data_IF_635675102535
#
_entry.id   IF_635675102535
#
_cell.length_a   1.000
_cell.length_b   1.000
_cell.length_c   1.000
_cell.angle_alpha   90.00
_cell.angle_beta   90.00
_cell.angle_gamma   90.00
#
_symmetry.space_group_name_H-M   'P 1'
#
loop_
_entity.id
_entity.type
_entity.pdbx_description
1 polymer ?
#
# COMPACT_ATOMS: atom_id res chain seq x y z
N UNK A 1 23.70 -5.28 -17.47
CA UNK A 1 23.04 -3.91 -17.13
C UNK A 1 22.02 -3.89 -18.01
N UNK A 2 20.61 -3.99 -17.47
CA UNK A 2 19.54 -3.44 -17.84
C UNK A 2 19.46 -1.93 -18.04
N UNK A 3 19.45 -1.20 -18.90
CA UNK A 3 19.09 -0.17 -19.41
C UNK A 3 17.16 0.04 -18.50
N UNK A 4 17.54 0.94 -17.79
CA UNK A 4 16.85 1.47 -17.07
C UNK A 4 16.10 2.15 -17.82
N UNK A 5 14.60 1.78 -17.91
CA UNK A 5 13.77 2.40 -19.04
C UNK A 5 13.03 3.72 -18.47
N UNK A 6 13.04 5.05 -19.30
CA UNK A 6 12.24 5.89 -19.54
C UNK A 6 11.24 6.11 -18.15
N UNK A 7 10.53 5.41 -17.94
CA UNK A 7 9.59 5.28 -17.23
C UNK A 7 10.14 4.98 -15.53
N UNK A 8 10.79 3.88 -15.89
CA UNK A 8 11.57 3.57 -14.26
C UNK A 8 12.56 5.11 -13.95
N UNK A 9 12.84 5.60 -14.58
CA UNK A 9 13.97 6.76 -14.16
C UNK A 9 12.93 7.80 -13.72
N UNK A 10 11.91 8.09 -14.24
CA UNK A 10 11.02 9.20 -13.77
C UNK A 10 10.33 8.84 -12.51
N UNK A 11 9.74 7.34 -12.28
CA UNK A 11 9.52 7.15 -10.83
C UNK A 11 10.76 7.27 -9.98
N UNK A 12 11.88 6.40 -10.03
CA UNK A 12 12.59 6.61 -9.01
C UNK A 12 13.76 8.25 -8.88
N UNK A 13 12.91 9.46 -9.51
CA UNK A 13 13.62 10.96 -9.62
C UNK A 13 12.19 11.56 -8.86
N UNK A 14 11.41 11.06 -8.81
CA UNK A 14 10.02 11.73 -7.73
C UNK A 14 9.95 11.08 -6.41
N UNK A 15 10.64 9.97 -6.27
CA UNK A 15 10.69 9.27 -4.87
C UNK A 15 12.10 10.47 -4.33
N UNK A 16 12.76 10.54 -5.47
CA UNK A 16 14.11 11.56 -4.73
C UNK A 16 13.29 13.00 -4.11
N UNK A 17 12.64 13.18 -4.81
CA UNK A 17 12.06 14.65 -5.10
C UNK A 17 11.16 14.53 -3.18
N UNK A 18 10.67 13.30 -3.27
CA UNK A 18 9.60 13.16 -2.15
C UNK A 18 10.29 12.83 -0.93
N UNK A 19 11.73 11.93 -1.44
CA UNK A 19 12.99 11.99 -0.01
C UNK A 19 12.94 13.19 0.34
N UNK A 20 13.61 14.33 -0.37
CA UNK A 20 14.20 15.55 -0.04
C UNK A 20 13.52 16.20 0.64
N UNK A 21 12.27 16.30 0.12
CA UNK A 21 10.99 17.20 0.80
C UNK A 21 10.65 16.62 2.47
N UNK A 22 11.10 15.42 2.57
CA UNK A 22 10.51 14.59 3.72
C UNK A 22 11.81 15.09 4.50
N UNK A 23 13.08 15.67 4.76
CA UNK A 23 14.27 15.76 5.16
C UNK A 23 13.89 17.19 5.89
N UNK A 24 13.30 18.19 4.83
CA UNK A 24 12.79 19.16 5.51
C UNK A 24 11.94 19.06 7.21
N UNK A 25 11.19 17.81 7.46
CA UNK A 25 10.44 17.36 8.57
C UNK A 25 11.45 16.20 9.58
N UNK A 26 11.89 15.61 8.46
CA UNK A 26 12.67 14.49 9.38
C UNK A 26 14.21 14.49 9.32
N UNK A 27 14.72 14.13 10.17
CA UNK A 27 16.62 13.87 9.88
C UNK A 27 16.68 12.54 9.51
N UNK A 28 17.42 12.84 8.60
CA UNK A 28 18.03 11.47 7.69
C UNK A 28 18.36 10.01 8.61
N UNK A 29 18.57 10.11 9.45
CA UNK A 29 18.72 9.30 10.65
C UNK A 29 17.62 8.76 10.92
N UNK A 30 16.65 9.50 10.91
CA UNK A 30 15.14 9.28 11.39
C UNK A 30 14.43 8.44 10.13
N UNK A 31 15.09 8.97 8.64
CA UNK A 31 14.30 7.94 7.76
C UNK A 31 14.74 6.04 7.54
N UNK A 32 13.93 5.21 7.60
CA UNK A 32 14.10 4.05 7.69
C UNK A 32 14.32 3.42 5.93
N UNK A 33 13.20 4.17 5.27
CA UNK A 33 13.03 4.20 3.46
C UNK A 33 11.82 4.78 3.24
N UNK A 34 11.67 5.49 1.96
CA UNK A 34 10.78 5.56 1.38
C UNK A 34 10.51 4.69 0.13
N UNK A 35 8.98 4.52 -0.20
CA UNK A 35 8.52 3.30 -1.18
C UNK A 35 7.52 3.71 -1.93
N UNK A 36 7.54 3.37 -3.55
CA UNK A 36 6.86 3.99 -4.04
C UNK A 36 4.91 3.04 -3.62
N UNK A 37 3.62 3.77 -4.02
CA UNK A 37 2.62 2.96 -3.83
C UNK A 37 1.63 3.27 -4.79
N UNK A 38 1.13 2.10 -4.95
CA UNK A 38 -0.01 2.82 -6.07
C UNK A 38 -0.04 2.13 -7.40
N UNK A 39 -0.48 2.65 -8.26
CA UNK A 39 -0.65 1.82 -9.57
C UNK A 39 0.72 1.73 -10.49
N UNK A 40 1.57 2.60 -10.34
CA UNK A 40 2.84 2.14 -11.29
C UNK A 40 3.17 0.55 -10.62
N UNK A 41 2.86 0.16 -9.46
CA UNK A 41 3.96 -1.01 -9.00
C UNK A 41 3.21 -2.10 -9.60
N UNK A 42 1.44 -2.18 -10.35
CA UNK A 42 1.19 -2.73 -10.55
C UNK A 42 0.91 -2.68 -12.57
N UNK A 43 1.36 -1.80 -12.80
CA UNK A 43 1.30 -1.52 -14.51
C UNK A 43 0.10 -0.44 -14.94
N UNK A 44 -0.76 -0.03 -13.87
CA UNK A 44 -2.23 0.08 -14.52
C UNK A 44 -2.23 1.50 -14.17
N UNK A 45 -0.76 2.33 -14.18
CA UNK A 45 -1.25 3.72 -14.23
C UNK A 45 -1.33 4.18 -15.79
N UNK A 46 -2.24 5.31 -15.96
CA UNK A 46 -1.86 6.14 -17.09
C UNK A 46 -1.03 7.35 -17.21
N UNK A 47 -0.79 7.93 -18.34
CA UNK A 47 -0.24 9.17 -18.67
C UNK A 47 -0.91 10.14 -17.65
N UNK A 48 0.52 10.68 -16.66
CA UNK A 48 0.25 11.67 -16.15
C UNK A 48 -0.33 11.26 -14.41
N UNK A 49 -0.19 9.82 -14.40
CA UNK A 49 -0.58 9.48 -12.88
C UNK A 49 0.05 9.89 -12.02
N UNK A 50 -0.06 10.12 -10.65
CA UNK A 50 0.46 10.47 -9.32
C UNK A 50 1.38 10.10 -9.26
N UNK A 51 2.13 10.10 -8.44
CA UNK A 51 3.59 8.90 -7.82
C UNK A 51 3.28 9.60 -6.33
N UNK A 52 2.78 8.72 -5.16
CA UNK A 52 2.26 8.21 -4.26
C UNK A 52 3.70 7.43 -3.49
N UNK A 53 3.63 8.06 -2.02
CA UNK A 53 4.78 7.33 -1.53
C UNK A 53 4.28 7.10 -0.35
N UNK A 54 5.00 5.76 0.53
CA UNK A 54 4.88 5.70 2.02
C UNK A 54 6.63 5.83 2.65
N UNK A 55 6.68 6.49 3.79
CA UNK A 55 7.86 6.63 4.03
C UNK A 55 7.63 6.55 5.99
N UNK A 56 8.75 5.40 5.92
CA UNK A 56 8.69 4.67 7.23
C UNK A 56 9.94 5.54 8.06
N UNK A 57 9.58 6.05 9.27
CA UNK A 57 10.15 6.94 10.16
C UNK A 57 10.51 5.85 11.64
N UNK A 58 11.25 6.27 12.23
CA UNK A 58 11.46 5.92 13.61
C UNK A 58 11.78 7.28 14.42
N UNK A 59 11.00 6.99 16.02
CA UNK A 59 10.84 7.87 16.87
C UNK A 59 12.43 8.70 17.21
N UNK A 60 12.73 9.81 17.53
CA UNK A 60 13.69 10.09 18.68
C UNK A 60 13.67 9.59 20.18
N UNK A 61 14.94 9.60 20.37
CA UNK A 61 14.92 9.11 21.78
C UNK A 61 14.00 9.84 23.23
N UNK A 62 13.87 10.95 22.55
CA UNK A 62 13.13 11.74 23.12
C UNK A 62 11.34 11.74 23.39
N UNK A 63 11.27 10.96 21.54
CA UNK A 63 10.02 10.80 21.72
C UNK A 63 9.41 9.58 22.53
N UNK A 64 10.39 8.64 22.69
CA UNK A 64 9.98 7.11 23.11
C UNK A 64 10.02 7.81 24.57
N UNK A 65 11.03 8.05 24.92
CA UNK A 65 11.36 8.53 26.87
C UNK A 65 9.96 9.41 27.12
N UNK A 66 9.63 10.31 26.39
CA UNK A 66 8.46 10.99 26.87
C UNK A 66 6.47 10.39 26.15
N UNK A 67 6.91 9.17 25.87
CA UNK A 67 5.79 8.52 25.13
C UNK A 67 4.69 9.53 24.66
N UNK A 68 5.33 10.02 23.35
CA UNK A 68 4.87 10.74 22.20
C UNK A 68 4.09 9.85 21.47
N UNK A 69 3.26 10.38 20.97
CA UNK A 69 2.31 9.72 20.04
C UNK A 69 3.08 9.54 19.01
N UNK A 70 2.67 8.20 18.39
CA UNK A 70 3.50 7.85 16.59
C UNK A 70 3.27 8.79 15.62
N UNK A 71 4.41 9.09 14.45
CA UNK A 71 3.50 9.52 13.66
C UNK A 71 2.52 9.29 12.71
N UNK A 72 1.66 9.30 12.28
CA UNK A 72 0.48 8.98 11.28
C UNK A 72 0.09 10.21 10.61
N UNK A 73 0.68 10.56 9.80
CA UNK A 73 0.21 11.58 8.63
C UNK A 73 0.46 11.73 7.06
N UNK A 74 -0.42 12.72 6.54
CA UNK A 74 -0.15 12.50 4.75
C UNK A 74 -0.25 13.97 4.52
N UNK A 75 1.38 13.85 4.02
CA UNK A 75 1.37 15.46 3.23
C UNK A 75 1.00 15.36 1.50
N UNK A 76 0.20 16.39 1.65
CA UNK A 76 -0.16 16.38 0.47
C UNK A 76 0.41 17.54 -0.64
N UNK A 77 1.24 17.47 -1.45
CA UNK A 77 2.21 18.09 -2.40
C UNK A 77 1.31 18.91 -2.91
N UNK A 78 1.67 19.76 -3.86
CA UNK A 78 1.66 21.33 -4.66
C UNK A 78 1.12 20.68 -6.22
N UNK A 79 1.43 19.21 -6.15
CA UNK A 79 0.96 18.43 -7.40
C UNK A 79 0.12 17.62 -7.28
N UNK A 80 -0.40 17.30 -6.10
CA UNK A 80 -1.29 16.52 -5.69
C UNK A 80 -1.08 15.42 -5.64
N UNK A 81 0.39 14.82 -5.54
CA UNK A 81 1.17 13.63 -4.64
C UNK A 81 1.52 13.62 -3.71
N UNK A 82 0.97 12.28 -2.52
CA UNK A 82 0.88 11.86 -1.18
C UNK A 82 2.34 11.82 -0.96
N UNK A 83 2.75 12.17 0.08
CA UNK A 83 3.90 11.37 1.13
C UNK A 83 2.88 10.88 2.43
N UNK A 84 2.72 9.60 2.65
CA UNK A 84 2.45 8.77 3.59
C UNK A 84 3.34 8.79 4.58
N UNK A 85 4.11 9.32 5.91
CA UNK A 85 4.56 9.02 6.64
C UNK A 85 4.13 8.38 8.12
N UNK A 86 4.52 7.21 8.23
CA UNK A 86 3.93 6.36 9.41
C UNK A 86 5.12 5.95 10.18
N UNK A 87 5.18 6.01 11.85
CA UNK A 87 6.44 5.73 12.63
C UNK A 87 6.29 4.05 12.47
N UNK A 88 7.62 3.33 12.31
CA UNK A 88 7.71 2.07 12.23
C UNK A 88 6.99 1.37 13.00
N UNK A 89 6.56 1.51 14.73
CA UNK A 89 5.96 0.63 15.00
C UNK A 89 4.35 0.46 14.62
N UNK A 90 3.83 1.85 14.22
CA UNK A 90 2.49 1.70 13.63
C UNK A 90 2.36 0.98 11.88
N UNK A 91 3.08 0.80 11.41
CA UNK A 91 3.78 0.04 10.04
C UNK A 91 4.07 -1.40 10.57
N UNK A 92 4.25 -2.01 11.14
CA UNK A 92 4.26 -3.66 11.79
C UNK A 92 3.20 -3.68 11.81
N UNK A 93 2.16 -3.29 12.96
CA UNK A 93 0.73 -3.15 13.04
C UNK A 93 0.06 -3.07 12.13
N UNK A 94 0.01 -2.42 10.58
CA UNK A 94 -0.19 -2.08 9.51
C UNK A 94 0.22 -3.55 8.69
N UNK A 95 1.16 -4.05 8.86
CA UNK A 95 1.06 -5.79 8.57
C UNK A 95 0.71 -6.67 8.92
N UNK A 96 0.50 -6.41 10.55
CA UNK A 96 -0.45 -7.67 11.26
C UNK A 96 -1.92 -7.34 11.31
N UNK A 97 -2.76 -6.30 10.34
CA UNK A 97 -3.42 -6.01 10.28
C UNK A 97 -3.76 -6.49 8.85
N UNK A 98 -2.82 -7.21 8.03
CA UNK A 98 -3.18 -7.59 6.16
C UNK A 98 -3.65 -6.62 5.69
N UNK A 99 -3.76 -5.58 6.05
CA UNK A 99 -4.17 -4.41 4.47
C UNK A 99 -3.33 -4.74 3.48
N UNK A 100 -3.90 -4.62 2.36
CA UNK A 100 -3.62 -4.76 1.23
C UNK A 100 -2.91 -3.59 0.76
N UNK A 101 -2.67 -2.02 0.57
CA UNK A 101 -2.54 -0.91 0.55
C UNK A 101 -1.21 -0.72 1.54
N UNK A 102 -0.72 -1.52 2.49
CA UNK A 102 0.38 -1.36 3.50
C UNK A 102 1.11 -2.65 3.09
N UNK A 103 0.97 -3.99 2.79
CA UNK A 103 1.82 -4.96 2.56
C UNK A 103 2.61 -4.37 1.02
N UNK A 104 2.29 -4.17 0.34
CA UNK A 104 2.62 -3.72 -1.37
C UNK A 104 3.91 -3.11 -1.03
N UNK A 105 4.38 -2.27 -0.32
CA UNK A 105 5.76 -2.04 -0.20
C UNK A 105 6.40 -3.04 -0.01
N UNK A 106 6.44 -4.07 0.60
CA UNK A 106 7.52 -5.46 0.29
C UNK A 106 7.59 -5.85 -0.61
N UNK A 107 6.90 -5.75 -1.87
CA UNK A 107 6.93 -5.77 -3.51
C UNK A 107 7.23 -4.90 -4.12
N UNK A 108 7.68 -3.69 -3.70
CA UNK A 108 7.61 -2.55 -5.12
C UNK A 108 9.02 -2.82 -5.01
N UNK A 109 9.65 -2.84 -6.42
CA UNK A 109 11.39 -2.49 -6.92
C UNK A 109 11.57 -1.40 -6.51
N UNK A 110 10.36 -0.32 -6.54
CA UNK A 110 11.00 1.55 -6.30
C UNK A 110 10.98 1.81 -5.08
N UNK A 111 12.23 1.66 -4.25
CA UNK A 111 12.40 2.27 -3.17
C UNK A 111 13.88 2.60 -2.82
N UNK A 112 13.94 3.92 -2.19
CA UNK A 112 14.93 4.17 -0.77
C UNK A 112 15.42 3.72 0.16
N UNK A 113 16.03 2.66 0.93
CA UNK A 113 16.42 2.42 1.86
C UNK A 113 17.68 2.68 2.84
N UNK A 114 17.46 3.59 4.06
CA UNK A 114 18.27 3.91 4.30
C UNK A 114 19.40 2.85 4.93
N UNK A 115 20.89 2.66 4.29
CA UNK A 115 21.66 1.70 4.37
C UNK A 115 21.88 1.18 5.92
N UNK A 116 21.37 2.30 7.12
CA UNK A 116 21.77 1.87 8.61
C UNK A 116 20.79 1.03 8.91
N UNK A 117 19.36 0.82 8.01
CA UNK A 117 18.67 -0.04 8.80
C UNK A 117 18.01 -1.57 7.05
N UNK A 118 19.19 -1.67 6.35
CA UNK A 118 18.76 -2.17 5.35
C UNK A 118 19.20 -3.61 5.65
N UNK A 119 19.91 -4.06 6.21
CA UNK A 119 19.98 -5.73 7.13
C UNK A 119 18.34 -5.92 7.65
N UNK A 120 18.23 -4.89 8.68
CA UNK A 120 16.37 -5.28 8.95
C UNK A 120 15.64 -4.85 8.08
N UNK A 121 15.46 -4.21 7.12
CA UNK A 121 14.56 -4.23 6.65
C UNK A 121 14.38 -5.50 5.15
N UNK A 122 15.48 -5.72 4.94
CA UNK A 122 16.18 -7.30 4.29
C UNK A 122 15.64 -8.57 4.72
N UNK A 123 15.53 -8.31 5.77
CA UNK A 123 14.60 -9.71 6.56
C UNK A 123 12.97 -9.69 6.20
N UNK A 124 12.32 -8.35 6.20
CA UNK A 124 11.27 -8.27 6.26
C UNK A 124 11.00 -8.84 4.26
N UNK A 125 11.55 -8.40 3.57
CA UNK A 125 11.82 -8.63 1.99
C UNK A 125 11.65 -10.31 2.14
N UNK A 126 12.73 -10.73 2.90
CA UNK A 126 13.09 -12.28 2.14
C UNK A 126 11.79 -13.28 3.02
N UNK A 127 11.19 -12.26 3.49
CA UNK A 127 9.64 -13.64 4.53
C UNK A 127 8.38 -12.70 3.93
N UNK A 128 8.67 -11.59 2.64
CA UNK A 128 7.60 -10.97 2.21
C UNK A 128 5.85 -12.26 1.69
N UNK A 129 6.45 -12.74 1.67
CA UNK A 129 5.68 -13.95 1.24
C UNK A 129 4.63 -14.00 2.12
N UNK A 130 5.14 -14.70 3.46
CA UNK A 130 5.04 -15.62 4.78
C UNK A 130 4.21 -14.18 5.32
N UNK A 131 4.87 -13.33 5.45
CA UNK A 131 4.28 -12.18 6.65
C UNK A 131 2.72 -11.70 5.26
N UNK A 132 2.67 -11.64 4.21
CA UNK A 132 1.75 -11.10 3.78
C UNK A 132 0.61 -12.40 3.89
N UNK A 133 0.59 -13.30 4.12
CA UNK A 133 -0.30 -14.46 4.26
C UNK A 133 -0.01 -14.92 5.90
N UNK A 134 0.63 -13.72 6.75
CA UNK A 134 0.50 -14.56 7.99
C UNK A 134 -0.59 -14.50 9.00
N UNK A 135 -1.91 -14.11 8.60
CA UNK A 135 -3.19 -14.56 8.72
C UNK A 135 -4.17 -13.75 7.62
N UNK A 136 -4.64 -15.30 6.96
CA UNK A 136 -5.36 -15.20 5.85
C UNK A 136 -6.49 -14.58 5.82
N UNK A 137 -7.00 -15.23 7.01
CA UNK A 137 -8.68 -14.45 7.60
C UNK A 137 -8.86 -13.06 7.78
N UNK A 138 -7.55 -12.39 8.26
CA UNK A 138 -7.57 -10.60 8.42
C UNK A 138 -7.34 -10.27 7.14
N UNK A 139 -6.73 -10.92 6.12
CA UNK A 139 -5.88 -10.55 4.53
C UNK A 139 -7.59 -10.64 3.76
N UNK A 140 -8.31 -11.31 3.98
CA UNK A 140 -9.98 -11.79 3.20
C UNK A 140 -10.49 -10.73 3.62
N UNK A 141 -10.46 -10.08 4.62
CA UNK A 141 -12.00 -9.29 5.43
C UNK A 141 -11.10 -7.92 5.36
N UNK A 142 -9.79 -7.71 5.44
CA UNK A 142 -9.34 -6.31 4.68
C UNK A 142 -9.80 -6.27 3.23
N UNK A 143 -9.81 -7.03 2.34
CA UNK A 143 -10.18 -7.01 1.11
C UNK A 143 -11.59 -6.75 0.78
N UNK A 144 -12.39 -7.15 1.42
CA UNK A 144 -13.89 -7.26 1.76
C UNK A 144 -14.15 -6.04 2.57
N UNK A 145 -13.27 -5.43 2.84
CA UNK A 145 -13.49 -3.66 3.80
C UNK A 145 -13.23 -2.75 2.77
N UNK A 146 -12.03 -3.22 1.99
CA UNK A 146 -11.60 -1.66 0.93
C UNK A 146 -12.35 -2.37 -0.25
N UNK A 147 -13.32 -3.49 -0.54
CA UNK A 147 -13.87 -3.54 -1.72
C UNK A 147 -15.42 -2.43 -1.16
N UNK A 148 -15.86 -2.76 -0.40
CA UNK A 148 -17.12 -2.23 0.42
C UNK A 148 -17.00 -0.52 0.28
N UNK A 149 -15.68 -0.28 0.91
CA UNK A 149 -15.62 1.10 0.93
C UNK A 149 -15.30 1.96 -0.59
N UNK A 150 -14.62 1.12 -1.72
CA UNK A 150 -14.78 1.61 -2.79
C UNK A 150 -16.21 1.70 -3.81
N UNK A 151 -16.83 0.61 -3.70
CA UNK A 151 -18.09 0.60 -3.78
C UNK A 151 -18.67 1.67 -3.40
N UNK A 152 -18.91 2.28 -2.45
CA UNK A 152 -19.83 3.37 -1.61
C UNK A 152 -19.03 4.67 -2.18
N UNK A 153 -17.60 4.87 -2.21
CA UNK A 153 -17.05 5.92 -2.46
C UNK A 153 -17.26 6.20 -4.33
N UNK A 154 -17.86 5.29 -5.28
CA UNK A 154 -17.67 5.64 -6.59
C UNK A 154 -18.67 6.09 -7.04
N UNK A 155 -20.12 6.48 -6.12
CA UNK A 155 -20.95 7.39 -6.74
C UNK A 155 -20.86 8.80 -5.48
N UNK A 156 -20.21 8.13 -4.61
CA UNK A 156 -20.02 9.80 -3.33
C UNK A 156 -19.37 10.84 -3.35
N UNK A 157 -20.66 11.83 -3.31
CA UNK A 157 -20.20 13.40 -4.07
C UNK A 157 -19.28 14.06 -3.06
N UNK A 158 -18.05 13.45 -2.68
CA UNK A 158 -17.21 14.31 -2.24
C UNK A 158 -16.12 15.88 -2.87
N UNK A 159 -16.19 16.62 -1.93
CA UNK A 159 -15.73 17.61 -2.38
C UNK A 159 -14.70 18.13 -3.64
N UNK A 160 -13.72 17.09 -3.81
CA UNK A 160 -12.42 17.23 -4.34
C UNK A 160 -13.31 15.98 -5.96
N UNK A 161 -14.46 15.30 -5.94
CA UNK A 161 -14.61 14.47 -7.30
C UNK A 161 -15.80 15.05 -7.54
N UNK A 162 -16.34 16.15 -7.16
CA UNK A 162 -17.67 16.70 -8.04
C UNK A 162 -17.06 16.70 -9.15
N UNK A 163 -16.40 17.21 -10.15
CA UNK A 163 -16.05 17.24 -11.48
C UNK A 163 -15.57 16.16 -11.93
N UNK A 164 -15.39 14.95 -11.60
CA UNK A 164 -15.40 13.45 -12.04
C UNK A 164 -17.05 12.79 -12.08
N UNK A 165 -17.57 12.86 -11.00
CA UNK A 165 -19.17 12.42 -11.25
C UNK A 165 -20.04 13.41 -12.35
N UNK A 166 -19.71 14.38 -12.26
CA UNK A 166 -20.32 15.59 -13.44
C UNK A 166 -20.10 15.09 -14.82
N UNK A 167 -18.57 14.61 -14.88
CA UNK A 167 -18.44 13.74 -16.36
C UNK A 167 -19.15 12.51 -16.51
N UNK A 168 -18.42 11.86 -15.79
CA UNK A 168 -18.49 10.28 -15.93
C UNK A 168 -20.70 9.60 -15.16
N UNK A 169 -20.91 10.70 -13.88
CA UNK A 169 -21.74 10.23 -13.45
C UNK A 169 -21.04 9.07 -12.64
N UNK A 170 -20.11 8.44 -12.24
CA UNK A 170 -19.43 7.67 -10.99
C UNK A 170 -17.70 8.32 -10.99
N UNK A 171 -17.00 7.61 -10.33
CA UNK A 171 -15.48 7.80 -10.14
C UNK A 171 -15.17 6.69 -10.74
N UNK A 172 -14.64 6.77 -11.86
CA UNK A 172 -14.14 5.34 -12.93
C UNK A 172 -12.73 4.97 -11.52
N UNK A 173 -12.18 5.57 -10.86
CA UNK A 173 -10.65 5.17 -10.40
C UNK A 173 -11.29 4.30 -9.36
N UNK A 174 -12.29 4.73 -8.67
CA UNK A 174 -12.76 3.76 -7.38
C UNK A 174 -13.65 2.33 -7.71
N UNK A 175 -14.21 2.32 -9.11
CA UNK A 175 -15.00 1.23 -9.83
C UNK A 175 -13.47 -0.03 -10.32
N UNK A 176 -12.42 1.07 -10.98
CA UNK A 176 -11.34 -0.07 -11.01
C UNK A 176 -10.14 -0.69 -9.56
N UNK A 177 -10.46 0.00 -8.75
CA UNK A 177 -9.90 -0.62 -7.91
C UNK A 177 -11.14 -1.50 -6.92
N UNK A 178 -12.40 -1.60 -7.38
CA UNK A 178 -13.24 -2.35 -6.50
C UNK A 178 -13.16 -3.78 -7.30
N UNK A 179 -12.80 -3.58 -8.63
CA UNK A 179 -13.08 -5.27 -9.33
C UNK A 179 -10.96 -5.49 -9.44
N UNK A 180 -10.34 -4.38 -9.39
CA UNK A 180 -8.84 -5.24 -9.29
C UNK A 180 -8.82 -5.83 -7.40
N UNK A 181 -9.67 -5.39 -6.57
CA UNK A 181 -9.71 -6.13 -5.52
C UNK A 181 -10.39 -7.28 -5.37
N UNK A 182 -11.56 -7.34 -6.35
CA UNK A 182 -12.18 -8.82 -6.68
C UNK A 182 -11.28 -9.97 -7.75
N UNK A 183 -10.62 -9.72 -8.54
CA UNK A 183 -9.77 -10.16 -9.23
C UNK A 183 -8.64 -10.84 -7.95
N UNK A 184 -8.21 -9.94 -7.63
CA UNK A 184 -6.71 -9.82 -6.38
C UNK A 184 -7.49 -11.35 -5.41
N UNK A 185 -8.22 -10.74 -4.78
CA UNK A 185 -9.21 -11.60 -3.87
C UNK A 185 -9.00 -13.53 -4.09
N UNK A 186 -9.58 -13.11 -5.14
CA UNK A 186 -9.96 -14.56 -5.77
C UNK A 186 -8.90 -15.12 -6.24
N UNK A 187 -7.75 -15.05 -6.70
CA UNK A 187 -6.58 -15.56 -6.82
C UNK A 187 -5.69 -15.68 -5.49
N UNK A 188 -6.07 -15.26 -4.81
CA UNK A 188 -5.14 -15.09 -2.95
C UNK A 188 -5.84 -16.26 -2.19
N UNK A 189 -7.10 -16.19 -2.58
CA UNK A 189 -8.06 -17.71 -2.04
C UNK A 189 -7.90 -18.87 -2.86
N UNK A 190 -7.56 -18.84 -4.06
CA UNK A 190 -7.13 -19.99 -4.89
C UNK A 190 -5.64 -20.36 -4.04
N UNK A 191 -5.20 -19.53 -3.62
CA UNK A 191 -3.50 -20.02 -3.39
C UNK A 191 -2.38 -19.17 -4.33
N UNK A 192 -2.55 -18.64 -5.09
CA UNK A 192 -1.40 -17.46 -5.87
C UNK A 192 -0.95 -17.05 -5.13
N UNK A 193 0.53 -16.54 -4.91
CA UNK A 193 1.72 -15.88 -4.60
C UNK A 193 0.91 -14.59 -4.32
N UNK A 194 1.38 -14.29 -3.22
CA UNK A 194 0.71 -12.40 -2.89
C UNK A 194 1.60 -11.72 -4.44
N UNK A 195 2.90 -11.98 -4.34
CA UNK A 195 3.44 -10.66 -5.33
C UNK A 195 2.57 -11.07 -6.86
N UNK A 196 2.20 -12.48 -7.51
CA UNK A 196 1.21 -12.96 -8.32
C UNK A 196 -0.13 -11.47 -8.49
N UNK A 197 -0.33 -11.76 -6.90
CA UNK A 197 -1.62 -11.76 -7.34
C UNK A 197 -1.88 -9.85 -7.35
N UNK A 198 -0.89 -9.09 -7.08
CA UNK A 198 -0.59 -7.65 -7.06
C UNK A 198 -0.77 -7.27 -8.41
N UNK A 199 -0.59 -8.15 -10.06
CA UNK A 199 0.02 -7.69 -10.80
C UNK A 199 -1.08 -8.73 -11.82
N UNK A 200 -2.32 -8.12 -12.14
CA UNK A 200 -3.40 -8.51 -13.38
C UNK A 200 -2.53 -9.25 -14.07
N UNK A 201 -3.27 -10.12 -14.96
CA UNK A 201 -2.68 -10.90 -16.44
C UNK A 201 -3.08 -9.61 -17.49
N UNK A 202 -2.52 -9.88 -18.72
CA UNK A 202 -2.37 -8.49 -19.76
C UNK A 202 -4.57 -8.68 -20.20
N UNK A 203 -5.04 -9.49 -20.02
CA UNK A 203 -6.57 -9.46 -20.47
C UNK A 203 -6.92 -8.22 -19.20
N UNK A 204 -6.92 -8.80 -17.82
CA UNK A 204 -7.38 -7.65 -16.75
C UNK A 204 -6.95 -6.72 -17.11
N UNK A 205 -5.51 -6.46 -16.71
CA UNK A 205 -5.31 -4.90 -16.65
C UNK A 205 -5.34 -4.54 -18.31
N UNK A 206 -5.64 -5.08 -19.63
CA UNK A 206 -6.15 -3.92 -20.43
C UNK A 206 -7.81 -3.72 -20.18
N UNK A 207 -9.02 -4.70 -19.54
CA UNK A 207 -9.90 -4.47 -18.78
C UNK A 207 -10.00 -3.29 -17.67
N UNK A 208 -8.88 -3.22 -16.77
CA UNK A 208 -9.13 -2.70 -15.20
C UNK A 208 -8.65 -0.97 -16.23
N UNK A 209 -7.89 -1.05 -17.17
CA UNK A 209 -7.48 0.52 -17.59
C UNK A 209 -8.33 1.13 -18.47
N UNK A 210 -9.09 -0.09 -19.36
CA UNK A 210 -10.47 0.79 -19.76
C UNK A 210 -11.42 1.25 -18.27
N UNK A 211 -11.71 0.91 -17.74
CA UNK A 211 -12.71 0.76 -16.74
C UNK A 211 -11.41 2.42 -15.95
N UNK A 212 -11.09 2.27 -15.79
CA UNK A 212 -9.99 3.71 -15.14
C UNK A 212 -10.18 4.55 -16.19
N UNK A 213 -10.05 4.38 -17.66
CA UNK A 213 -10.36 6.00 -18.78
C UNK A 213 -11.65 6.25 -18.61
N UNK A 214 -12.52 5.97 -18.02
CA UNK A 214 -13.84 5.88 -17.84
C UNK A 214 -14.83 6.07 -19.06
N UNK A 215 -14.67 5.07 -19.93
CA UNK A 215 -14.84 4.36 -21.18
C UNK A 215 -16.51 3.83 -20.64
N UNK A 216 -17.16 3.62 -19.57
CA UNK A 216 -18.29 2.99 -18.99
C UNK A 216 -19.44 4.36 -19.00
N UNK A 217 -20.47 3.32 -19.32
CA UNK A 217 -21.78 4.41 -18.97
C UNK A 217 -21.76 3.88 -17.59
N UNK A 218 -22.68 4.98 -16.81
CA UNK A 218 -22.97 4.99 -15.40
C UNK A 218 -24.04 3.77 -15.30
N UNK A 219 -24.94 2.85 -15.91
CA UNK A 219 -25.67 1.91 -16.42
C UNK A 219 -24.53 0.76 -15.57
N UNK A 220 -23.70 0.40 -16.78
CA UNK A 220 -22.78 -0.91 -16.84
C UNK A 220 -21.94 -0.46 -15.62
N UNK A 221 -21.19 0.81 -15.19
CA UNK A 221 -20.39 0.55 -14.20
C UNK A 221 -21.11 0.03 -12.92
N UNK A 222 -22.54 0.87 -12.92
CA UNK A 222 -23.40 0.29 -11.34
C UNK A 222 -23.61 -0.92 -11.64
N UNK A 223 -23.74 -2.20 -12.76
CA UNK A 223 -24.09 -3.48 -12.94
C UNK A 223 -22.86 -3.88 -12.62
N UNK A 224 -21.23 -3.50 -13.03
CA UNK A 224 -20.67 -4.34 -12.92
C UNK A 224 -19.75 -4.35 -11.10
N UNK A 225 -19.91 -3.22 -10.71
CA UNK A 225 -20.04 -2.63 -9.39
C UNK A 225 -20.95 -3.80 -8.12
N UNK A 226 -22.11 -3.79 -8.27
CA UNK A 226 -22.77 -4.47 -7.77
C UNK A 226 -22.51 -6.24 -8.08
N UNK A 227 -22.02 -6.54 -9.15
CA UNK A 227 -21.58 -8.42 -9.18
C UNK A 227 -20.53 -8.52 -8.76
N UNK A 228 -19.44 -7.54 -9.05
CA UNK A 228 -18.06 -7.48 -8.44
C UNK A 228 -18.12 -7.74 -6.82
N UNK A 229 -18.86 -6.44 -6.20
CA UNK A 229 -18.78 -6.38 -4.71
C UNK A 229 -19.74 -7.97 -4.18
N UNK A 230 -20.91 -8.28 -4.55
CA UNK A 230 -21.47 -9.25 -4.23
C UNK A 230 -20.51 -10.42 -4.55
N UNK A 231 -19.60 -10.71 -5.03
CA UNK A 231 -18.91 -12.07 -5.63
C UNK A 231 -17.61 -11.93 -4.32
N UNK A 232 -17.45 -10.73 -4.23
CA UNK A 232 -16.47 -10.57 -3.16
C UNK A 232 -16.70 -10.72 -1.81
N UNK A 233 -17.82 -10.09 -1.28
CA UNK A 233 -18.87 -10.32 -0.03
C UNK A 233 -18.95 -12.45 -0.18
N UNK A 234 -19.39 -12.66 -0.87
CA UNK A 234 -19.42 -14.12 -1.08
C UNK A 234 -18.43 -15.21 -0.96
N UNK A 235 -17.43 -14.81 -1.64
CA UNK A 235 -16.12 -15.56 -1.46
C UNK A 235 -15.25 -15.28 -0.12
N UNK A 236 -15.57 -14.32 0.47
CA UNK A 236 -14.64 -13.44 1.59
C UNK A 236 -15.31 -14.39 2.55
N UNK A 237 -16.94 -14.35 2.56
CA UNK A 237 -17.58 -15.02 3.98
C UNK A 237 -17.51 -16.30 3.71
N UNK A 238 -17.61 -16.99 2.95
CA UNK A 238 -17.09 -18.78 2.64
C UNK A 238 -15.76 -18.87 2.92
N UNK A 239 -14.66 -18.15 2.70
CA UNK A 239 -13.18 -18.00 3.04
C UNK A 239 -13.63 -17.91 4.91
N UNK A 240 -13.79 -17.10 5.70
CA UNK A 240 -14.08 -16.84 6.73
C UNK A 240 -14.79 -17.76 7.40
N UNK A 241 -15.44 -17.98 7.28
CA UNK A 241 -16.24 -19.50 7.84
C UNK A 241 -15.36 -20.66 7.78
N UNK A 242 -15.01 -21.19 6.78
CA UNK A 242 -13.79 -22.13 6.85
C UNK A 242 -12.55 -21.66 7.54
N UNK A 243 -12.24 -20.83 8.23
CA UNK A 243 -10.69 -20.50 8.30
C UNK A 243 -11.13 -19.69 9.95
N UNK A 244 -9.90 -19.31 10.49
CA UNK A 244 -10.10 -18.37 11.74
C UNK A 244 -8.79 -17.33 11.77
N UNK A 245 -9.47 -16.16 12.92
CA UNK A 245 -8.43 -15.17 13.13
C UNK A 245 -6.92 -16.08 13.79
N UNK A 246 -6.16 -16.38 13.40
CA UNK A 246 -4.94 -17.06 13.67
C UNK A 246 -3.71 -16.83 12.38
N UNK A 247 -2.92 -16.10 13.68
CA UNK A 247 -1.49 -15.03 13.36
C UNK A 247 -0.17 -16.01 13.52
N UNK A 248 0.50 -15.67 12.25
CA UNK A 248 1.34 -16.84 12.41
C UNK A 248 2.60 -16.42 13.73
N UNK A 249 2.55 -16.98 14.62
CA UNK A 249 3.66 -16.51 15.59
C UNK A 249 4.68 -16.19 15.34
N UNK A 250 5.67 -17.09 14.48
CA UNK A 250 6.97 -16.92 13.82
C UNK A 250 6.86 -15.78 12.77
N UNK A 251 6.00 -15.01 11.83
CA UNK A 251 5.97 -13.85 11.23
C UNK A 251 5.82 -12.45 12.39
N UNK A 252 4.82 -12.86 13.35
CA UNK A 252 4.90 -11.91 14.59
C UNK A 252 6.03 -11.53 14.91
N UNK A 253 6.91 -12.08 15.73
CA UNK A 253 8.26 -12.38 16.46
C UNK A 253 9.25 -11.47 15.68
N UNK A 254 9.17 -11.55 13.85
CA UNK A 254 9.86 -11.48 13.08
C UNK A 254 9.52 -9.72 13.41
N UNK A 255 8.39 -9.68 12.99
CA UNK A 255 7.77 -7.98 12.89
C UNK A 255 8.84 -7.38 14.19
N UNK A 256 8.23 -7.69 15.16
CA UNK A 256 8.48 -7.51 16.78
C UNK A 256 9.92 -7.60 16.47
N UNK A 257 10.73 -8.45 16.26
CA UNK A 257 12.06 -8.27 16.35
C UNK A 257 12.95 -7.03 15.33
N UNK A 258 12.60 -6.78 14.13
CA UNK A 258 12.88 -6.12 13.58
C UNK A 258 12.34 -4.61 13.65
N UNK A 259 11.53 -4.27 14.22
CA UNK A 259 11.45 -2.86 14.65
C UNK A 259 11.98 -3.07 15.73
N UNK A 260 12.21 -3.63 16.37
CA UNK A 260 12.86 -3.13 17.91
C UNK A 260 14.44 -3.12 17.34
N UNK A 261 15.07 -3.85 16.29
CA UNK A 261 16.31 -3.94 15.78
C UNK A 261 16.29 -2.17 15.61
N UNK A 262 15.09 -1.63 14.85
CA UNK A 262 15.64 -0.85 14.00
C UNK A 262 15.60 0.76 15.11
N UNK A 263 14.94 0.42 15.81
CA UNK A 263 14.49 1.36 17.02
C UNK A 263 15.87 1.71 17.90
N UNK A 264 16.24 0.47 17.65
CA UNK A 264 17.77 0.58 18.45
C UNK A 264 18.77 1.45 18.08
N UNK A 265 18.87 0.54 16.89
CA UNK A 265 19.92 1.12 15.83
C UNK A 265 19.68 2.99 15.84
N UNK A 266 18.78 3.54 15.87
CA UNK A 266 18.25 4.75 15.62
C UNK A 266 18.54 5.17 16.84
N UNK A 267 18.41 5.04 18.10
CA UNK A 267 18.44 5.51 19.42
C UNK A 267 20.22 4.94 19.74
N UNK A 268 20.69 4.39 18.99
CA UNK A 268 22.34 3.91 19.73
C UNK A 268 22.93 5.16 18.92
N UNK A 269 22.20 5.33 17.43
CA UNK A 269 23.22 6.70 16.11
C UNK A 269 22.54 8.08 17.02
N UNK A 270 21.76 8.63 17.97
CA UNK A 270 21.31 9.39 18.55
C UNK A 270 22.55 9.63 19.49
N UNK A 271 22.52 9.09 20.38
CA UNK A 271 23.02 9.37 21.56
C UNK A 271 24.39 9.18 21.48
N UNK A 272 25.05 8.34 20.46
CA UNK A 272 26.49 8.55 19.94
C UNK A 272 26.96 9.89 19.08
N UNK A 273 26.03 10.73 18.78
CA UNK A 273 26.36 11.53 18.36
C UNK A 273 26.17 13.45 18.98
N UNK A 274 26.22 13.25 19.71
CA UNK A 274 25.88 14.22 20.96
C UNK A 274 26.82 14.25 21.83
#
# INVERSE_FOLDING_TARGET
>A
MNLMNSRNLNIMSRLSDHYDEALETFNKKQIVGIFLQGSQNYELDLPGSDVDTKLIVVPSFKDIALARKPVSTTHLRANEEHIDFKDIRLYMETFRKQNLNFLEILFTPYAYINSDYFDQWKRLIDAKESIARMNPWRAVKSMKGIALEKYHAMEHAYPSKVNVLAKYGYDPKQLHHLVRVDNYLTRYINGESYESCLIPDEKMKEFLLDIKKGNWSLDKARQLAEVSLAHVEGIADEFCEKTHDEENQGMRELLEDVSYNIMKIAVEKELNND
#
